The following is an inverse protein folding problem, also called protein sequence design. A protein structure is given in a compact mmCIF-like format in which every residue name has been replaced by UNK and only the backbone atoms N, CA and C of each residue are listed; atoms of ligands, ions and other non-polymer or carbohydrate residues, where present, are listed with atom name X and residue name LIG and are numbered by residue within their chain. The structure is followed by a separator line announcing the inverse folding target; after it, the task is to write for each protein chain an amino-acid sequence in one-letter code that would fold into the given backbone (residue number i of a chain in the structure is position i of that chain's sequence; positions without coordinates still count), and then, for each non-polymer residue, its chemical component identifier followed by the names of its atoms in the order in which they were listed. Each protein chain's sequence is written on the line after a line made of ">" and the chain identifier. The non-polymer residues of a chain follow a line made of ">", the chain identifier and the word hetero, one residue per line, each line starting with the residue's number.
data_IF_638943117237
#
_entry.id   IF_638943117237
#
_cell.length_a   1.000
_cell.length_b   1.000
_cell.length_c   1.000
_cell.angle_alpha   90.00
_cell.angle_beta   90.00
_cell.angle_gamma   90.00
#
_symmetry.space_group_name_H-M   'P 1'
#
loop_
_entity.id
_entity.type
_entity.pdbx_description
1 polymer ?
#
# COMPACT_ATOMS: atom_id res chain seq x y z
N UNK A 1 3.22 5.72 9.21
CA UNK A 1 2.17 5.20 9.44
C UNK A 1 3.24 3.92 9.90
N UNK A 2 2.61 3.12 10.78
CA UNK A 2 3.33 2.46 11.69
C UNK A 2 3.21 0.83 11.71
N UNK A 3 4.13 0.23 11.56
CA UNK A 3 4.01 -1.00 11.50
C UNK A 3 3.77 -1.72 12.82
N UNK A 4 2.87 -2.71 13.47
CA UNK A 4 3.10 -3.14 14.48
C UNK A 4 3.72 -4.54 14.61
N UNK A 5 5.19 -4.92 14.94
CA UNK A 5 5.68 -5.99 15.16
C UNK A 5 5.70 -6.93 16.44
N UNK A 6 5.27 -8.32 16.37
CA UNK A 6 5.33 -8.94 17.86
C UNK A 6 6.32 -9.64 17.41
N UNK A 7 7.60 -10.58 17.85
CA UNK A 7 8.65 -11.16 18.11
C UNK A 7 8.62 -12.55 19.08
N UNK A 8 8.16 -13.42 19.87
CA UNK A 8 8.19 -14.17 21.19
C UNK A 8 7.88 -13.32 21.98
N UNK A 9 6.66 -12.74 22.18
CA UNK A 9 6.67 -11.83 23.12
C UNK A 9 6.65 -9.97 22.96
N UNK A 10 8.14 -9.94 22.26
CA UNK A 10 8.34 -8.71 22.30
C UNK A 10 7.62 -7.96 21.10
N UNK A 11 7.36 -6.71 21.56
CA UNK A 11 6.89 -5.74 20.72
C UNK A 11 7.51 -5.09 20.16
N UNK A 12 7.55 -4.38 18.66
CA UNK A 12 8.22 -3.41 18.46
C UNK A 12 7.24 -2.82 17.30
N UNK A 13 7.47 -1.36 17.53
CA UNK A 13 6.65 -0.33 16.63
C UNK A 13 7.82 0.20 15.75
N UNK A 14 6.96 -0.17 14.22
CA UNK A 14 8.24 -0.12 13.45
C UNK A 14 7.54 1.23 12.46
N UNK A 15 8.12 2.64 12.25
CA UNK A 15 7.75 4.04 11.47
C UNK A 15 7.63 3.68 10.01
N UNK A 16 7.25 3.30 9.01
CA UNK A 16 7.40 2.70 7.60
C UNK A 16 6.50 3.82 6.99
N UNK A 17 7.30 4.76 5.88
CA UNK A 17 6.97 6.03 4.85
C UNK A 17 6.26 5.81 3.64
N UNK A 18 6.66 4.47 2.97
CA UNK A 18 6.16 4.13 1.36
C UNK A 18 5.20 3.09 1.27
N UNK A 19 3.98 3.25 0.95
CA UNK A 19 3.10 2.36 0.87
C UNK A 19 2.30 2.37 -0.43
N UNK A 20 2.73 3.39 -1.10
CA UNK A 20 1.75 3.06 -2.40
C UNK A 20 2.18 2.13 -3.77
N UNK A 21 3.46 1.20 -3.61
CA UNK A 21 3.66 0.08 -4.32
C UNK A 21 3.47 -0.98 -4.17
N UNK A 22 3.48 -1.95 -5.54
CA UNK A 22 3.17 -3.34 -5.61
C UNK A 22 3.29 -4.14 -4.54
N UNK A 23 4.73 -3.36 -4.11
CA UNK A 23 5.98 -4.36 -3.05
C UNK A 23 6.12 -3.57 -2.02
N UNK A 24 5.45 -3.76 -0.79
CA UNK A 24 6.01 -2.96 0.09
C UNK A 24 6.96 -4.14 1.11
N UNK A 25 8.23 -3.08 1.05
CA UNK A 25 9.74 -3.95 1.92
C UNK A 25 9.79 -2.56 2.85
N UNK A 26 9.47 -3.04 4.25
CA UNK A 26 9.77 -2.87 5.38
C UNK A 26 11.31 -3.00 5.85
N UNK A 27 11.92 -2.02 6.34
CA UNK A 27 13.22 -1.97 6.84
C UNK A 27 13.66 -2.24 8.36
N UNK A 28 13.41 -2.97 8.76
CA UNK A 28 13.81 -3.40 10.35
C UNK A 28 15.13 -3.53 10.83
N UNK A 29 16.09 -3.69 10.35
CA UNK A 29 17.64 -3.45 10.61
C UNK A 29 18.17 -2.71 11.66
N UNK A 30 17.31 -1.21 11.96
CA UNK A 30 17.74 -0.58 13.37
C UNK A 30 16.85 -1.05 13.96
N UNK A 31 16.03 -2.03 14.47
CA UNK A 31 15.42 -2.13 15.56
C UNK A 31 16.17 -3.34 16.43
N UNK A 32 17.34 -4.29 15.71
CA UNK A 32 18.03 -5.27 16.08
C UNK A 32 17.31 -6.32 16.83
N UNK A 33 15.49 -6.85 15.61
CA UNK A 33 14.55 -7.85 16.32
C UNK A 33 15.63 -8.77 16.42
N UNK A 34 15.78 -9.53 17.24
CA UNK A 34 16.12 -10.98 17.55
C UNK A 34 15.50 -11.69 17.67
N UNK A 35 15.97 -12.93 16.62
CA UNK A 35 14.69 -14.54 16.77
C UNK A 35 15.48 -15.32 17.54
N UNK A 36 14.70 -16.08 18.20
CA UNK A 36 14.88 -17.45 18.99
C UNK A 36 15.56 -18.50 17.88
N UNK A 37 15.33 -19.79 18.63
CA UNK A 37 15.65 -21.07 17.36
C UNK A 37 13.90 -21.44 17.14
N UNK A 38 13.35 -21.19 17.87
CA UNK A 38 11.98 -21.15 17.42
C UNK A 38 10.82 -19.97 17.88
N UNK A 39 10.51 -19.50 16.85
CA UNK A 39 10.05 -18.05 16.67
C UNK A 39 8.36 -17.98 16.51
N UNK A 40 7.60 -17.49 16.94
CA UNK A 40 6.17 -16.87 16.58
C UNK A 40 6.56 -15.07 16.28
N UNK A 41 5.95 -15.02 15.16
CA UNK A 41 6.16 -13.80 14.52
C UNK A 41 4.84 -13.21 14.05
N UNK A 42 4.40 -12.22 14.47
CA UNK A 42 3.10 -11.56 14.10
C UNK A 42 3.69 -9.91 13.91
N UNK A 43 3.21 -9.78 12.85
CA UNK A 43 2.51 -8.31 12.50
C UNK A 43 1.08 -7.95 11.72
N UNK A 44 0.73 -6.53 12.17
CA UNK A 44 0.10 -5.90 11.49
C UNK A 44 0.34 -4.39 11.20
N UNK A 45 -0.52 -4.28 10.37
CA UNK A 45 -0.46 -2.42 9.83
C UNK A 45 -2.26 -2.13 9.41
N UNK A 46 -2.35 -1.57 10.19
CA UNK A 46 -3.97 -0.54 10.27
C UNK A 46 -4.07 0.32 9.67
N UNK A 47 -5.15 0.62 8.38
CA UNK A 47 -5.56 1.75 7.62
C UNK A 47 -4.89 1.74 7.05
N UNK A 48 -3.72 1.38 5.93
CA UNK A 48 -2.59 1.22 5.79
C UNK A 48 -2.93 2.46 4.36
N UNK A 49 -3.97 2.07 3.69
CA UNK A 49 -4.43 3.10 2.88
C UNK A 49 -5.79 3.31 2.98
N UNK A 50 -6.49 3.86 2.07
CA UNK A 50 -7.90 4.18 2.64
C UNK A 50 -8.73 3.17 2.22
N UNK A 51 -8.58 2.75 1.27
CA UNK A 51 -9.24 1.14 1.63
C UNK A 51 -8.84 -0.45 2.06
N UNK A 52 -7.62 -0.19 2.41
CA UNK A 52 -7.02 -1.59 3.27
C UNK A 52 -7.24 -1.17 4.61
N UNK A 53 -7.94 -1.79 5.21
CA UNK A 53 -8.14 -1.78 6.48
C UNK A 53 -7.15 -2.42 7.50
N UNK A 54 -6.59 -3.24 6.89
CA UNK A 54 -5.65 -4.41 7.27
C UNK A 54 -4.67 -5.30 6.70
N UNK A 55 -3.19 -4.88 6.96
CA UNK A 55 -2.32 -5.93 6.15
C UNK A 55 -1.86 -6.57 7.97
N UNK A 56 -2.24 -7.72 7.63
CA UNK A 56 -1.58 -9.32 9.16
C UNK A 56 -0.80 -10.56 8.75
N UNK A 57 0.10 -10.48 9.08
CA UNK A 57 0.69 -11.59 8.83
C UNK A 57 1.68 -12.35 9.99
N UNK A 58 0.86 -13.66 10.38
CA UNK A 58 1.32 -14.75 11.16
C UNK A 58 2.45 -15.95 11.12
N UNK A 59 3.42 -16.34 11.42
CA UNK A 59 4.44 -17.02 11.04
C UNK A 59 5.03 -17.50 12.38
N UNK A 60 5.17 -18.74 12.39
CA UNK A 60 5.81 -19.72 13.21
C UNK A 60 6.98 -20.51 12.07
N UNK A 61 8.10 -20.03 12.96
CA UNK A 61 9.35 -20.66 11.91
C UNK A 61 10.18 -21.12 13.06
N UNK A 62 11.31 -22.13 12.49
CA UNK A 62 12.29 -22.31 13.46
C UNK A 62 13.90 -22.55 13.15
N UNK A 63 14.98 -22.15 13.65
CA UNK A 63 16.33 -22.59 12.68
C UNK A 63 16.52 -23.88 13.29
N UNK A 64 16.99 -24.84 11.93
CA UNK A 64 17.71 -26.33 12.18
C UNK A 64 18.60 -26.16 13.11
N UNK A 65 19.35 -25.66 13.11
CA UNK A 65 21.21 -25.56 13.80
C UNK A 65 20.79 -23.38 13.81
N UNK A 66 21.95 -23.51 14.48
CA UNK A 66 22.13 -21.89 14.94
C UNK A 66 22.53 -21.14 13.76
N UNK A 67 22.84 -20.19 13.24
CA UNK A 67 23.04 -19.40 11.97
C UNK A 67 24.29 -18.83 12.77
N UNK A 68 24.87 -18.95 11.68
CA UNK A 68 26.05 -17.77 11.76
C UNK A 68 25.72 -16.16 11.35
N UNK A 69 26.46 -15.54 11.96
CA UNK A 69 25.89 -13.95 11.93
C UNK A 69 25.98 -13.31 10.40
N UNK A 70 26.78 -14.12 9.76
CA UNK A 70 26.49 -13.49 8.00
C UNK A 70 25.52 -14.44 7.30
N UNK A 71 25.15 -15.74 7.64
CA UNK A 71 24.39 -16.50 6.81
C UNK A 71 22.50 -15.47 6.60
N UNK A 72 22.58 -15.51 5.18
CA UNK A 72 21.53 -15.07 5.26
C UNK A 72 20.23 -15.63 5.19
N UNK A 73 19.02 -15.66 5.57
CA UNK A 73 17.78 -16.07 5.46
C UNK A 73 16.65 -15.82 5.32
N UNK A 74 15.70 -16.38 4.60
CA UNK A 74 14.29 -16.19 4.27
C UNK A 74 12.85 -17.33 5.11
N UNK A 75 12.39 -16.64 5.26
CA UNK A 75 11.18 -17.15 5.83
C UNK A 75 10.06 -16.91 4.57
N UNK A 76 9.13 -17.54 3.87
CA UNK A 76 8.72 -17.31 2.99
C UNK A 76 6.87 -17.78 3.50
N UNK A 77 5.65 -16.85 3.83
CA UNK A 77 4.29 -17.71 4.03
C UNK A 77 3.36 -16.60 3.26
N UNK A 78 2.11 -16.82 3.54
CA UNK A 78 1.02 -15.87 3.36
C UNK A 78 0.67 -15.23 4.46
N UNK A 79 -0.15 -13.89 3.41
CA UNK A 79 -0.30 -12.65 5.00
C UNK A 79 -1.61 -12.20 4.65
N UNK A 80 -2.51 -12.02 5.38
CA UNK A 80 -3.56 -11.16 4.86
C UNK A 80 -4.14 -9.68 4.77
N UNK A 81 -4.87 -9.48 3.67
CA UNK A 81 -5.08 -8.59 3.69
C UNK A 81 -6.59 -7.68 3.08
N UNK A 82 -6.99 -7.47 4.17
CA UNK A 82 -8.70 -6.68 4.42
C UNK A 82 -8.65 -5.50 2.73
N UNK A 83 -9.84 -5.45 2.25
CA UNK A 83 -9.51 -4.09 1.98
C UNK A 83 -11.30 -4.03 1.62
N UNK A 84 -11.70 -2.85 1.78
CA UNK A 84 -13.07 -2.84 1.07
C UNK A 84 -13.00 -2.70 -0.78
N UNK A 85 -14.10 -2.77 -1.07
CA UNK A 85 -14.17 -2.98 -2.68
C UNK A 85 -16.10 -2.28 -2.90
N UNK A 86 -15.54 -1.56 -3.63
CA UNK A 86 -17.31 -0.80 -4.41
C UNK A 86 -17.82 -1.93 -5.67
N UNK A 87 -18.98 -2.90 -4.96
CA UNK A 87 -19.40 -3.54 -5.90
C UNK A 87 -20.57 -2.87 -6.75
N UNK A 88 -19.76 -2.64 -8.08
CA UNK A 88 -20.90 -2.10 -9.57
C UNK A 88 -20.58 -0.51 -9.11
N UNK A 89 -20.61 0.23 -10.27
CA UNK A 89 -20.26 1.43 -10.49
C UNK A 89 -21.43 2.64 -11.03
N UNK A 90 -22.65 1.47 -10.90
CA UNK A 90 -23.75 2.08 -11.46
C UNK A 90 -24.77 2.50 -10.27
N UNK A 91 -25.22 2.05 -9.27
CA UNK A 91 -25.81 1.48 -8.13
C UNK A 91 -25.05 2.32 -7.10
N UNK A 92 -25.94 3.58 -6.80
CA UNK A 92 -26.09 4.04 -5.83
C UNK A 92 -26.11 3.36 -4.47
N UNK A 93 -25.43 2.25 -4.11
CA UNK A 93 -25.76 1.53 -2.62
C UNK A 93 -24.82 1.62 -1.59
N UNK A 94 -24.86 1.17 -0.54
CA UNK A 94 -24.07 1.75 0.91
C UNK A 94 -23.34 0.31 0.85
N UNK A 95 -23.17 -0.41 -0.27
CA UNK A 95 -22.45 -1.79 -0.03
C UNK A 95 -21.06 -2.01 -0.26
N UNK A 96 -20.40 -1.20 0.80
CA UNK A 96 -19.14 -1.60 0.81
C UNK A 96 -18.89 -3.18 1.38
N UNK A 97 -18.89 -4.05 0.43
CA UNK A 97 -18.18 -5.36 0.63
C UNK A 97 -16.75 -5.34 0.90
N UNK A 98 -16.60 -5.95 2.12
CA UNK A 98 -15.05 -6.39 2.72
C UNK A 98 -14.44 -7.22 2.12
N UNK A 99 -13.00 -7.61 1.08
CA UNK A 99 -12.21 -8.37 0.66
C UNK A 99 -11.60 -8.61 1.31
N UNK A 100 -10.75 -10.05 1.26
CA UNK A 100 -9.95 -10.64 1.79
C UNK A 100 -9.08 -11.36 1.32
N UNK A 101 -8.06 -10.82 0.90
CA UNK A 101 -6.80 -11.74 -0.01
C UNK A 101 -5.56 -12.59 1.15
N UNK A 102 -5.48 -13.53 0.51
CA UNK A 102 -3.87 -14.12 1.08
C UNK A 102 -2.59 -13.44 -0.12
N UNK A 103 -1.95 -12.36 0.58
CA UNK A 103 -0.30 -12.52 -0.41
C UNK A 103 0.77 -13.10 -0.17
N UNK A 104 1.46 -13.30 -0.84
CA UNK A 104 2.88 -13.95 -0.41
C UNK A 104 3.31 -13.03 0.68
N UNK A 105 4.26 -13.12 1.47
CA UNK A 105 5.12 -12.05 2.35
C UNK A 105 6.68 -13.17 2.55
N UNK A 106 7.19 -12.50 2.34
CA UNK A 106 8.93 -12.71 2.89
C UNK A 106 9.54 -12.10 4.03
N UNK A 107 10.20 -12.49 4.98
CA UNK A 107 10.69 -12.01 5.91
C UNK A 107 12.39 -12.53 5.92
N UNK A 108 12.95 -11.42 5.60
CA UNK A 108 14.56 -11.61 5.50
C UNK A 108 15.12 -11.52 6.76
N UNK A 109 16.35 -12.59 7.53
CA UNK A 109 17.24 -12.41 8.42
C UNK A 109 18.60 -12.35 7.78
N UNK A 110 19.46 -12.13 8.79
CA UNK A 110 20.85 -12.54 8.47
C UNK A 110 21.33 -12.73 10.35
N UNK A 111 22.26 -13.90 10.35
CA UNK A 111 22.43 -14.56 11.21
C UNK A 111 20.48 -14.98 12.58
N UNK A 112 20.72 -14.43 13.47
CA UNK A 112 19.15 -14.83 14.00
C UNK A 112 18.97 -13.07 14.18
N UNK A 113 18.97 -12.52 13.26
CA UNK A 113 18.27 -10.91 13.62
C UNK A 113 17.52 -10.60 12.33
N UNK A 114 16.63 -10.62 12.48
CA UNK A 114 15.21 -10.21 11.31
C UNK A 114 15.34 -8.72 10.90
N UNK A 115 15.71 -8.39 9.10
CA UNK A 115 16.25 -7.20 8.31
C UNK A 115 15.32 -6.49 7.40
N UNK A 116 14.26 -7.66 7.43
CA UNK A 116 13.44 -7.21 6.21
C UNK A 116 12.10 -8.17 6.25
N UNK A 117 11.35 -7.51 5.92
CA UNK A 117 10.07 -7.85 5.65
C UNK A 117 9.62 -7.00 4.26
N UNK A 118 9.08 -8.36 3.26
CA UNK A 118 8.40 -7.69 2.17
C UNK A 118 6.98 -8.51 1.98
N UNK A 119 6.47 -7.84 1.54
CA UNK A 119 4.95 -7.57 1.10
C UNK A 119 4.63 -7.55 0.02
N UNK A 120 4.02 -8.87 -0.82
CA UNK A 120 3.22 -8.41 -2.37
C UNK A 120 2.01 -7.85 -2.31
N UNK A 121 1.62 -6.96 -2.93
CA UNK A 121 0.25 -6.27 -3.19
C UNK A 121 -0.64 -7.31 -3.85
N UNK A 122 -1.62 -6.80 -3.79
CA UNK A 122 -2.81 -7.64 -5.25
C UNK A 122 -2.70 -6.58 -6.22
N UNK A 123 -1.05 -7.01 -7.01
CA UNK A 123 -1.18 -6.67 -8.50
C UNK A 123 -2.44 -6.33 -9.40
N UNK A 124 -3.49 -7.72 -9.60
CA UNK A 124 -3.92 -8.14 -10.54
C UNK A 124 -5.32 -8.02 -10.30
N UNK A 125 -5.78 -7.13 -9.13
CA UNK A 125 -7.71 -7.19 -8.74
C UNK A 125 -7.95 -6.09 -9.35
N UNK A 126 -8.46 -5.36 -10.40
CA UNK A 126 -8.79 -4.06 -10.77
C UNK A 126 -9.55 -3.79 -9.31
N UNK A 127 -10.63 -4.51 -8.64
CA UNK A 127 -10.88 -3.65 -7.47
C UNK A 127 -9.97 -3.53 -6.29
N UNK A 128 -9.22 -4.07 -6.17
CA UNK A 128 -7.91 -3.81 -5.35
C UNK A 128 -7.01 -2.42 -5.95
N UNK A 129 -7.07 -2.27 -7.11
CA UNK A 129 -6.60 -1.13 -8.26
C UNK A 129 -7.51 -0.07 -7.80
N UNK A 130 -8.41 -0.34 -8.00
CA UNK A 130 -9.84 0.90 -7.66
C UNK A 130 -9.09 1.90 -6.44
N UNK A 131 -8.23 1.75 -5.97
CA UNK A 131 -7.78 2.68 -4.85
C UNK A 131 -7.42 4.20 -5.04
N UNK A 132 -8.14 4.67 -5.69
CA UNK A 132 -7.94 6.39 -5.48
C UNK A 132 -9.57 6.46 -4.95
N UNK A 133 -10.12 6.49 -4.17
CA UNK A 133 -11.56 6.95 -4.09
C UNK A 133 -11.88 8.15 -4.56
N UNK A 134 -10.52 8.83 -4.86
CA UNK A 134 -10.39 10.06 -5.92
C UNK A 134 -11.26 9.70 -7.32
N UNK A 135 -10.43 8.66 -7.89
CA UNK A 135 -11.41 8.32 -9.43
C UNK A 135 -12.50 8.34 -9.03
N UNK A 136 -13.41 7.92 -8.22
CA UNK A 136 -14.86 7.40 -8.10
C UNK A 136 -16.00 8.46 -7.67
N UNK A 137 -15.52 9.56 -6.56
CA UNK A 137 -16.09 10.82 -5.92
C UNK A 137 -16.59 10.88 -7.05
N UNK A 138 -17.97 11.38 -7.79
CA UNK A 138 -18.63 12.43 -8.34
C UNK A 138 -18.04 14.19 -8.33
N UNK A 139 -16.67 14.07 -8.71
CA UNK A 139 -16.31 15.29 -8.68
C UNK A 139 -17.53 16.44 -9.43
N UNK A 140 -18.15 17.04 -8.79
CA UNK A 140 -18.75 18.15 -9.51
C UNK A 140 -18.37 18.60 -10.42
N UNK A 141 -19.19 18.52 -11.20
CA UNK A 141 -18.87 18.91 -12.69
C UNK A 141 -18.49 20.38 -13.13
N UNK A 142 -17.21 20.59 -13.16
CA UNK A 142 -16.42 22.16 -13.22
C UNK A 142 -15.98 22.36 -12.42
N UNK A 143 -15.28 21.86 -11.29
CA UNK A 143 -14.11 21.95 -10.44
C UNK A 143 -12.67 21.35 -10.87
N UNK A 144 -11.63 21.94 -10.50
CA UNK A 144 -10.53 21.60 -10.48
C UNK A 144 -10.11 20.81 -9.55
N UNK A 145 -9.49 19.79 -10.09
CA UNK A 145 -8.84 18.73 -8.79
C UNK A 145 -7.57 18.85 -7.57
N UNK A 146 -7.37 20.53 -8.12
CA UNK A 146 -5.52 21.20 -7.22
C UNK A 146 -6.72 22.17 -6.54
N UNK A 147 -6.88 23.20 -7.07
CA UNK A 147 -7.74 24.36 -6.14
C UNK A 147 -8.92 24.06 -5.97
N UNK A 148 -9.94 23.16 -6.22
CA UNK A 148 -10.91 23.40 -6.12
C UNK A 148 -12.18 24.09 -5.79
N UNK A 149 -11.91 25.09 -6.75
CA UNK A 149 -12.77 26.19 -7.71
C UNK A 149 -13.42 24.98 -8.72
N UNK A 150 -14.82 25.85 -9.25
CA UNK A 150 -15.22 26.40 -10.48
C UNK A 150 -14.62 27.08 -11.36
N UNK A 151 -14.49 25.96 -12.46
CA UNK A 151 -13.48 26.63 -13.87
C UNK A 151 -14.23 26.38 -14.94
N UNK A 152 -14.82 27.41 -15.76
CA UNK A 152 -15.17 27.26 -17.10
C UNK A 152 -14.78 26.32 -17.87
N UNK A 153 -13.49 26.31 -17.96
CA UNK A 153 -12.18 25.19 -19.15
C UNK A 153 -11.37 24.51 -17.63
N UNK A 154 -11.69 23.31 -18.24
CA UNK A 154 -10.96 22.08 -17.52
C UNK A 154 -10.27 21.02 -18.63
N UNK A 155 -9.06 20.38 -17.93
CA UNK A 155 -8.95 19.53 -19.13
C UNK A 155 -8.29 18.32 -18.11
N UNK A 156 -8.81 17.39 -18.93
CA UNK A 156 -8.54 15.89 -18.74
C UNK A 156 -7.29 15.31 -18.97
N UNK A 157 -6.54 15.36 -17.92
CA UNK A 157 -4.90 15.13 -17.97
C UNK A 157 -4.57 14.00 -18.53
N UNK A 158 -5.08 12.64 -18.79
CA UNK A 158 -5.09 11.68 -19.56
C UNK A 158 -6.13 10.99 -21.07
N UNK A 159 -6.79 12.28 -21.07
CA UNK A 159 -7.56 11.79 -22.10
C UNK A 159 -8.87 10.09 -21.89
N UNK A 160 -8.84 10.16 -21.19
CA UNK A 160 -9.36 8.63 -20.78
C UNK A 160 -10.95 8.88 -20.11
N UNK A 161 -11.61 7.77 -20.06
CA UNK A 161 -13.14 8.17 -19.60
C UNK A 161 -12.92 8.47 -18.10
N UNK A 162 -12.21 9.10 -17.06
CA UNK A 162 -11.45 8.67 -16.13
C UNK A 162 -11.93 10.53 -15.48
N UNK A 163 -11.79 11.43 -16.65
CA UNK A 163 -11.85 12.47 -16.52
C UNK A 163 -11.46 13.21 -15.36
N UNK A 164 -9.84 13.13 -15.58
CA UNK A 164 -8.92 13.92 -14.22
C UNK A 164 -8.88 15.37 -14.69
N UNK A 165 -10.08 16.00 -14.70
CA UNK A 165 -9.89 17.74 -15.15
C UNK A 165 -9.06 18.17 -13.92
N UNK A 166 -8.54 19.11 -14.38
CA UNK A 166 -7.00 20.01 -13.61
C UNK A 166 -7.96 21.53 -14.47
N UNK A 167 -7.49 22.68 -14.10
CA UNK A 167 -7.60 24.42 -14.56
C UNK A 167 -6.09 24.22 -14.88
N UNK A 168 -5.92 25.28 -16.30
CA UNK A 168 -4.72 25.41 -16.79
C UNK A 168 -4.06 26.06 -16.05
N UNK A 169 -4.05 27.09 -15.11
CA UNK A 169 -3.48 27.39 -14.10
C UNK A 169 -2.72 26.66 -12.94
N UNK A 170 -3.83 25.76 -12.55
CA UNK A 170 -2.63 24.71 -11.39
C UNK A 170 -2.13 23.57 -12.67
N UNK A 171 -2.50 23.31 -13.82
CA UNK A 171 -1.56 22.44 -14.28
C UNK A 171 -0.24 23.11 -14.82
N UNK A 172 -0.15 24.15 -15.06
CA UNK A 172 0.97 24.87 -15.65
C UNK A 172 2.00 25.40 -14.21
N UNK A 173 1.44 25.37 -12.97
CA UNK A 173 2.40 25.64 -11.88
C UNK A 173 2.76 24.03 -10.99
N UNK A 174 2.81 22.91 -11.94
CA UNK A 174 3.09 21.89 -11.47
C UNK A 174 4.67 21.66 -11.63
N UNK A 175 5.18 21.45 -10.70
CA UNK A 175 6.96 20.67 -10.75
C UNK A 175 6.89 19.87 -11.48
N UNK A 176 5.66 18.74 -11.37
CA UNK A 176 6.22 17.18 -12.05
C UNK A 176 4.87 16.88 -12.88
N UNK A 177 5.31 16.24 -14.16
CA UNK A 177 4.27 15.44 -15.39
C UNK A 177 3.45 14.52 -14.19
N UNK A 178 3.54 14.62 -13.26
CA UNK A 178 2.33 13.40 -12.56
C UNK A 178 1.63 13.83 -12.30
N UNK A 179 0.26 13.09 -12.63
CA UNK A 179 -1.57 13.50 -12.25
C UNK A 179 -1.07 13.67 -10.89
N UNK A 180 -1.80 14.75 -10.50
CA UNK A 180 -1.86 14.60 -9.03
C UNK A 180 -2.92 13.57 -7.97
N UNK A 181 -3.75 13.21 -8.97
CA UNK A 181 -4.75 12.32 -8.47
C UNK A 181 -4.04 10.72 -8.83
N UNK A 182 -4.08 10.39 -10.03
CA UNK A 182 -2.74 9.04 -9.83
C UNK A 182 -1.61 8.72 -9.72
N UNK A 183 -0.81 9.68 -9.80
CA UNK A 183 0.50 9.88 -10.01
C UNK A 183 1.08 9.20 -11.00
N UNK A 184 0.55 8.64 -12.33
CA UNK A 184 1.17 8.99 -13.56
C UNK A 184 1.16 9.79 -14.46
N UNK A 185 2.14 9.75 -15.53
CA UNK A 185 2.49 10.75 -16.12
C UNK A 185 1.05 11.35 -17.09
N UNK A 186 1.21 12.27 -16.92
CA UNK A 186 0.21 12.65 -17.84
C UNK A 186 0.51 13.51 -19.29
N UNK A 187 -0.71 13.26 -20.18
CA UNK A 187 -0.60 13.26 -21.86
C UNK A 187 -0.55 14.40 -22.57
N UNK A 188 -0.57 15.29 -21.60
CA UNK A 188 -0.64 16.74 -22.40
C UNK A 188 0.55 17.33 -22.37
N UNK A 189 1.74 17.10 -21.61
CA UNK A 189 3.18 17.46 -21.97
C UNK A 189 3.75 16.45 -22.53
N UNK A 190 4.18 17.06 -24.01
CA UNK A 190 4.76 15.71 -24.72
C UNK A 190 5.48 16.68 -25.51
#
# INVERSE_FOLDING_TARGET
>A
MTVYVMLNETVFTIDFGRFYTPLLLIDVKNYHIECGMNNKFLFFIENPRVNIQLISGFFDFYFKSTPEDYMMGQVVSKILISYRTLDSVWEASDNISNVVDFMPCVLFTKGLFLQEILIYMPFQKPSYLKELGYYFLPKESGQCVICMDDKDTLINVHQNDYRHVICSTCLLNMEKNDCPVCRQKMAIIS
#
